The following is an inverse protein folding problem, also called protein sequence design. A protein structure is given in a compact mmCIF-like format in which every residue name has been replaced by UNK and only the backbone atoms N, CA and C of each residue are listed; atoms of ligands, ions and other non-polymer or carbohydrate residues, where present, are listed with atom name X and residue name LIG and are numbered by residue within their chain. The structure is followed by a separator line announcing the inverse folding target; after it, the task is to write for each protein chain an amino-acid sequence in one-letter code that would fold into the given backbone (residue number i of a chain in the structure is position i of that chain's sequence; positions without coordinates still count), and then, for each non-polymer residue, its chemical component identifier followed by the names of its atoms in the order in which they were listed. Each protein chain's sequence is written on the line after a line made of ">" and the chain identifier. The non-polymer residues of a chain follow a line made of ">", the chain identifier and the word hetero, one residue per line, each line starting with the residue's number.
data_IF_456929796170
#
_entry.id   IF_456929796170
#
_cell.length_a   1.000
_cell.length_b   1.000
_cell.length_c   1.000
_cell.angle_alpha   90.00
_cell.angle_beta   90.00
_cell.angle_gamma   90.00
#
_symmetry.space_group_name_H-M   'P 1'
#
loop_
_entity.id
_entity.type
_entity.pdbx_description
1 polymer ?
#
# COMPACT_ATOMS: atom_id res chain seq x y z
N UNK A 1 52.87 49.20 8.34
CA UNK A 1 52.45 47.96 6.91
C UNK A 1 51.07 47.80 7.07
N UNK A 2 50.67 48.57 6.84
CA UNK A 2 48.96 48.20 6.77
C UNK A 2 48.26 47.40 5.67
N UNK A 3 47.59 46.31 5.96
CA UNK A 3 47.09 45.07 5.26
C UNK A 3 45.72 45.45 5.02
N UNK A 4 45.38 46.10 3.75
CA UNK A 4 43.84 46.20 3.26
C UNK A 4 43.38 44.73 3.08
N UNK A 5 42.24 44.44 3.61
CA UNK A 5 41.28 43.64 3.70
C UNK A 5 40.54 44.00 2.42
N UNK A 6 40.40 43.29 0.90
CA UNK A 6 39.48 43.28 0.17
C UNK A 6 37.81 42.92 0.94
N UNK A 7 36.64 43.51 1.05
CA UNK A 7 35.97 43.01 0.84
C UNK A 7 35.07 42.41 -0.20
N UNK A 8 34.41 40.77 -0.05
CA UNK A 8 34.42 40.05 -0.62
C UNK A 8 33.13 40.55 -1.66
N UNK A 9 32.28 40.66 -2.46
CA UNK A 9 31.39 41.28 -3.05
C UNK A 9 29.83 40.64 -2.76
N UNK A 10 29.38 41.42 -1.89
CA UNK A 10 27.86 41.50 -1.44
C UNK A 10 26.77 40.63 -2.28
N UNK A 11 26.85 39.15 -2.15
CA UNK A 11 25.90 38.03 -2.61
C UNK A 11 24.46 38.66 -3.19
N UNK A 12 24.35 38.70 -4.54
CA UNK A 12 23.12 38.95 -5.18
C UNK A 12 22.00 38.14 -4.34
N UNK A 13 20.84 38.50 -4.20
CA UNK A 13 19.81 38.17 -3.37
C UNK A 13 19.44 37.38 -4.10
N UNK A 14 19.62 36.08 -3.22
CA UNK A 14 18.68 34.82 -3.67
C UNK A 14 17.49 34.97 -4.33
N UNK A 15 17.47 34.80 -5.49
CA UNK A 15 15.86 35.11 -6.08
C UNK A 15 14.65 33.82 -5.42
N UNK A 16 13.77 34.85 -5.01
CA UNK A 16 12.39 34.18 -3.86
C UNK A 16 12.14 33.31 -4.79
N UNK A 17 12.18 32.03 -4.46
CA UNK A 17 12.12 30.68 -4.91
C UNK A 17 10.59 30.23 -5.38
N UNK A 18 9.82 30.69 -4.78
CA UNK A 18 8.63 30.50 -4.77
C UNK A 18 7.60 31.40 -5.61
N UNK A 19 7.75 32.06 -6.76
CA UNK A 19 7.41 32.62 -7.25
C UNK A 19 7.50 32.36 -9.20
N UNK A 20 6.68 32.39 -9.88
CA UNK A 20 6.76 32.33 -11.28
C UNK A 20 6.32 33.62 -11.74
N UNK A 21 7.24 33.96 -12.78
CA UNK A 21 6.82 35.10 -13.55
C UNK A 21 6.21 35.03 -14.73
N UNK A 22 4.78 35.60 -15.04
CA UNK A 22 4.22 35.40 -15.78
C UNK A 22 3.98 37.01 -16.56
N UNK A 23 4.82 37.36 -17.63
CA UNK A 23 5.17 38.44 -18.18
C UNK A 23 3.38 38.35 -19.73
N UNK A 24 2.41 39.06 -19.34
CA UNK A 24 1.54 39.64 -20.60
C UNK A 24 1.74 40.73 -21.25
N UNK A 25 1.22 40.97 -22.45
CA UNK A 25 0.59 42.24 -22.52
C UNK A 25 0.18 43.63 -21.77
N UNK A 26 0.46 43.53 -20.53
CA UNK A 26 -0.39 44.35 -19.91
C UNK A 26 0.72 44.28 -18.38
N UNK A 27 1.62 43.53 -18.69
CA UNK A 27 3.17 43.97 -17.74
C UNK A 27 2.93 42.79 -17.09
N UNK A 28 4.36 42.59 -16.13
CA UNK A 28 4.46 41.56 -15.97
C UNK A 28 4.41 41.34 -13.85
N UNK A 29 3.87 39.90 -13.65
CA UNK A 29 2.95 39.70 -12.53
C UNK A 29 3.88 38.16 -11.85
N UNK A 30 4.18 38.67 -10.50
CA UNK A 30 4.72 37.06 -10.05
C UNK A 30 3.53 36.88 -9.31
N UNK A 31 2.96 35.62 -9.91
CA UNK A 31 2.24 34.43 -9.39
C UNK A 31 2.73 33.82 -8.17
N UNK A 32 2.37 33.73 -7.00
CA UNK A 32 2.82 32.59 -6.31
C UNK A 32 2.68 31.10 -7.01
N UNK A 33 3.74 30.78 -6.90
CA UNK A 33 3.70 28.92 -7.54
C UNK A 33 2.63 27.82 -6.98
N UNK A 34 2.18 28.26 -5.94
CA UNK A 34 0.96 27.76 -5.12
C UNK A 34 -0.40 27.90 -5.99
N UNK A 35 -0.53 28.99 -6.69
CA UNK A 35 -1.68 29.76 -7.71
C UNK A 35 -1.82 28.51 -8.88
N UNK A 36 -0.39 28.55 -9.49
CA UNK A 36 -0.19 27.60 -10.83
C UNK A 36 -0.13 26.09 -10.97
N UNK A 37 0.08 25.60 -9.52
CA UNK A 37 -0.13 24.27 -8.75
C UNK A 37 -1.81 23.86 -8.86
N UNK A 38 -2.42 24.67 -8.34
CA UNK A 38 -4.22 24.33 -8.55
C UNK A 38 -4.45 24.38 -10.16
N UNK A 39 -4.11 24.86 -11.42
CA UNK A 39 -4.52 24.92 -12.52
C UNK A 39 -4.45 23.90 -13.45
N UNK A 40 -3.02 23.00 -12.96
CA UNK A 40 -2.18 21.63 -14.13
C UNK A 40 -2.90 20.33 -13.22
N UNK A 41 -3.34 20.50 -11.82
CA UNK A 41 -4.06 19.02 -11.22
C UNK A 41 -4.52 18.33 -12.18
N UNK A 42 -3.95 17.28 -12.26
CA UNK A 42 -5.16 16.10 -13.36
C UNK A 42 -6.46 15.92 -12.64
N UNK A 43 -7.37 15.98 -13.91
CA UNK A 43 -8.83 15.97 -13.63
C UNK A 43 -9.00 14.45 -12.57
N UNK A 44 -10.24 14.57 -11.65
CA UNK A 44 -10.36 13.55 -11.33
C UNK A 44 -10.70 12.30 -12.00
N UNK A 45 -10.73 11.19 -11.86
CA UNK A 45 -11.23 10.04 -12.56
C UNK A 45 -12.55 10.32 -13.10
N UNK A 46 -13.24 10.11 -14.06
CA UNK A 46 -14.81 10.55 -14.58
C UNK A 46 -15.12 8.95 -14.96
N UNK A 47 -14.56 8.06 -14.49
CA UNK A 47 -15.42 6.39 -14.78
C UNK A 47 -14.32 5.64 -14.19
N UNK A 48 -14.61 4.79 -14.10
CA UNK A 48 -13.63 3.49 -13.83
C UNK A 48 -13.06 3.16 -14.63
N UNK A 49 -11.64 2.66 -14.40
CA UNK A 49 -10.39 2.59 -15.18
C UNK A 49 -9.27 1.33 -14.94
N UNK A 50 -9.28 0.79 -15.78
CA UNK A 50 -8.21 -0.40 -15.63
C UNK A 50 -7.03 -0.19 -16.55
N UNK A 51 -5.82 -0.39 -15.73
CA UNK A 51 -4.65 0.13 -15.85
C UNK A 51 -4.07 -1.81 -16.00
N UNK A 52 -3.60 -2.07 -17.25
CA UNK A 52 -2.14 -3.40 -17.61
C UNK A 52 -1.25 -3.25 -17.50
N UNK A 53 -0.87 -3.47 -16.46
CA UNK A 53 0.65 -4.00 -16.02
C UNK A 53 1.19 -5.49 -16.52
N UNK A 54 2.34 -5.79 -17.55
CA UNK A 54 2.75 -7.05 -18.18
C UNK A 54 4.63 -6.64 -17.29
N UNK A 55 4.92 -7.70 -16.84
CA UNK A 55 6.40 -7.32 -15.86
C UNK A 55 7.20 -8.23 -17.35
N UNK A 56 6.80 -8.48 -18.11
CA UNK A 56 7.91 -9.44 -19.22
C UNK A 56 7.93 -8.21 -20.79
N UNK A 57 6.85 -7.90 -20.76
CA UNK A 57 6.84 -7.15 -22.13
C UNK A 57 6.31 -5.79 -22.05
N UNK A 58 6.02 -4.88 -20.55
CA UNK A 58 5.56 -4.02 -20.62
C UNK A 58 6.24 -2.75 -20.81
N UNK A 59 6.03 -1.81 -21.16
CA UNK A 59 6.96 -0.23 -20.59
C UNK A 59 6.03 0.62 -20.24
N UNK A 60 6.96 1.65 -19.16
CA UNK A 60 6.25 2.42 -18.05
C UNK A 60 5.95 3.69 -18.66
N UNK A 61 6.32 3.62 -19.96
CA UNK A 61 6.34 4.81 -20.58
C UNK A 61 4.43 4.77 -21.32
N UNK A 62 4.16 3.61 -21.53
CA UNK A 62 2.50 3.69 -22.14
C UNK A 62 1.52 3.81 -21.49
N UNK A 63 0.47 3.68 -21.78
CA UNK A 63 -0.46 4.16 -21.44
C UNK A 63 -0.93 3.38 -20.50
N UNK A 64 -0.85 2.24 -20.43
CA UNK A 64 -1.49 1.32 -19.69
C UNK A 64 -2.94 1.18 -19.88
N UNK A 65 -3.64 1.37 -20.82
CA UNK A 65 -5.13 1.11 -21.32
C UNK A 65 -5.31 -0.07 -21.88
N UNK A 66 -4.56 -0.70 -23.00
CA UNK A 66 -4.60 -1.98 -23.13
C UNK A 66 -3.46 -3.31 -23.01
N UNK A 67 -3.97 -4.09 -22.77
CA UNK A 67 -2.57 -4.96 -22.92
C UNK A 67 -1.17 -4.79 -24.16
N UNK A 68 -1.39 -4.70 -25.30
CA UNK A 68 -0.75 -3.90 -26.07
C UNK A 68 0.28 -2.55 -25.75
N UNK A 69 -0.20 -1.92 -24.78
CA UNK A 69 0.23 -0.77 -24.53
C UNK A 69 0.21 -0.91 -22.39
N UNK A 70 0.63 -1.73 -22.26
CA UNK A 70 0.51 -2.09 -21.02
C UNK A 70 2.03 -1.52 -20.03
N UNK A 71 1.88 -1.20 -18.92
CA UNK A 71 2.86 -0.80 -17.90
C UNK A 71 3.82 -1.97 -17.48
N UNK A 72 5.11 -1.62 -17.41
CA UNK A 72 5.66 -2.77 -16.92
C UNK A 72 6.13 -2.94 -15.44
N UNK A 73 5.23 -1.60 -14.47
CA UNK A 73 5.67 -1.83 -13.39
C UNK A 73 4.41 -1.34 -12.48
N UNK A 74 4.04 -1.95 -11.97
CA UNK A 74 3.23 -1.61 -10.59
C UNK A 74 3.22 -0.04 -10.30
N UNK A 75 4.35 0.36 -10.24
CA UNK A 75 4.31 1.90 -9.68
C UNK A 75 4.67 2.85 -11.01
N UNK A 76 4.31 2.21 -12.22
CA UNK A 76 4.43 3.13 -13.27
C UNK A 76 3.04 3.05 -13.76
N UNK A 77 1.92 2.11 -13.11
CA UNK A 77 0.86 2.21 -13.34
C UNK A 77 0.38 3.22 -11.86
N UNK A 78 0.67 3.15 -11.09
CA UNK A 78 0.03 3.80 -9.48
C UNK A 78 0.36 5.44 -10.34
N UNK A 79 1.57 5.51 -10.66
CA UNK A 79 1.57 7.05 -10.86
C UNK A 79 1.09 7.63 -11.98
N UNK A 80 0.57 6.84 -12.75
CA UNK A 80 -0.41 7.62 -13.80
C UNK A 80 -2.12 7.55 -13.91
N UNK A 81 -1.98 7.40 -12.49
CA UNK A 81 -3.27 7.78 -11.75
C UNK A 81 -3.10 9.27 -11.29
N UNK A 82 -4.72 9.92 -11.31
CA UNK A 82 -4.89 11.19 -11.24
C UNK A 82 -5.02 11.05 -9.15
N UNK A 83 -4.85 12.05 -8.55
CA UNK A 83 -4.74 12.12 -7.09
C UNK A 83 -5.96 11.81 -7.21
N UNK A 84 -7.47 12.32 -7.32
CA UNK A 84 -8.49 12.07 -7.18
C UNK A 84 -8.91 10.68 -7.81
N UNK A 85 -8.98 10.24 -7.41
CA UNK A 85 -10.05 9.06 -7.98
C UNK A 85 -11.65 9.29 -8.34
N UNK A 86 -12.49 10.29 -7.89
CA UNK A 86 -13.35 10.62 -8.15
C UNK A 86 -14.45 10.27 -7.04
N UNK A 87 -14.59 9.39 -7.02
CA UNK A 87 -14.87 7.72 -6.16
C UNK A 87 -15.07 6.36 -7.20
N UNK A 88 -14.64 6.80 -8.26
CA UNK A 88 -14.41 5.51 -8.82
C UNK A 88 -13.37 4.72 -8.24
N UNK A 89 -13.59 3.38 -9.15
CA UNK A 89 -12.31 2.20 -9.27
C UNK A 89 -11.36 2.21 -10.37
N UNK A 90 -10.26 2.36 -9.63
CA UNK A 90 -8.85 2.23 -10.63
C UNK A 90 -8.65 0.50 -10.39
N UNK A 91 -8.45 -0.55 -11.01
CA UNK A 91 -7.98 -1.38 -11.34
C UNK A 91 -6.53 -1.70 -12.09
N UNK A 92 -5.60 -2.32 -11.33
CA UNK A 92 -4.53 -2.29 -11.86
C UNK A 92 -4.04 -3.96 -12.06
N UNK A 93 -4.44 -4.36 -13.55
CA UNK A 93 -4.68 -5.48 -13.66
C UNK A 93 -3.36 -6.28 -14.29
N UNK A 94 -2.26 -7.49 -13.41
CA UNK A 94 -0.89 -7.86 -13.58
C UNK A 94 -1.23 -9.41 -14.61
N UNK A 95 -0.44 -9.53 -15.08
CA UNK A 95 0.21 -10.25 -15.80
C UNK A 95 1.81 -10.32 -16.00
N UNK A 96 1.64 -11.75 -16.39
CA UNK A 96 2.80 -12.05 -17.36
C UNK A 96 3.99 -11.85 -16.22
N UNK A 97 4.76 -13.20 -15.71
CA UNK A 97 6.08 -13.22 -15.20
C UNK A 97 6.39 -12.52 -14.00
N UNK A 98 6.79 -12.62 -13.11
CA UNK A 98 7.64 -12.03 -11.97
C UNK A 98 7.87 -10.60 -11.74
N UNK A 99 7.44 -9.86 -10.66
CA UNK A 99 7.50 -8.53 -10.61
C UNK A 99 8.66 -8.20 -9.22
N UNK A 100 9.56 -8.09 -9.34
CA UNK A 100 10.62 -7.65 -8.44
C UNK A 100 10.81 -5.84 -8.11
N UNK A 101 10.36 -5.85 -7.01
CA UNK A 101 10.96 -4.25 -6.36
C UNK A 101 10.98 -4.23 -4.94
N UNK A 102 12.36 -3.86 -4.37
CA UNK A 102 12.37 -3.68 -2.96
C UNK A 102 10.81 -3.41 -2.17
N UNK A 103 10.56 -2.65 -2.59
CA UNK A 103 9.28 -2.04 -2.04
C UNK A 103 8.13 -1.64 -3.59
N UNK A 104 7.01 -2.05 -3.54
CA UNK A 104 6.05 -1.26 -3.93
C UNK A 104 5.41 -0.33 -3.02
N UNK A 105 6.08 1.07 -3.05
CA UNK A 105 5.75 1.57 -1.85
C UNK A 105 4.61 2.71 -2.54
N UNK A 106 3.52 3.05 -2.22
CA UNK A 106 2.55 3.60 -2.84
C UNK A 106 2.57 4.87 -1.61
N UNK A 107 3.75 4.97 -0.63
CA UNK A 107 3.49 6.21 -0.36
C UNK A 107 3.60 7.32 -0.61
N UNK A 108 3.63 7.81 -1.84
CA UNK A 108 3.39 8.64 -2.94
C UNK A 108 1.54 9.17 -2.99
N UNK A 109 0.79 8.34 -2.16
CA UNK A 109 -0.36 8.18 -2.38
C UNK A 109 -1.14 8.73 -0.98
N UNK A 110 -0.69 9.45 -0.71
CA UNK A 110 -1.04 10.64 0.42
C UNK A 110 -1.93 11.56 -0.62
N UNK A 111 -1.47 11.35 -1.63
CA UNK A 111 -2.25 12.32 -3.17
C UNK A 111 -3.33 11.33 -3.37
N UNK A 112 -3.58 9.90 -3.65
CA UNK A 112 -4.37 8.84 -3.66
C UNK A 112 -5.52 9.22 -2.65
N UNK A 113 -7.29 9.51 -2.76
CA UNK A 113 -8.14 10.09 -2.24
C UNK A 113 -9.19 9.74 -2.96
N UNK A 114 -10.57 9.42 -2.31
CA UNK A 114 -11.75 9.63 -2.52
C UNK A 114 -12.05 8.32 -3.95
N UNK A 115 -11.98 7.31 -3.52
CA UNK A 115 -12.05 6.33 -4.81
C UNK A 115 -11.48 4.54 -3.99
N UNK A 116 -11.42 3.84 -4.86
CA UNK A 116 -10.56 2.51 -4.75
C UNK A 116 -9.62 1.94 -5.66
N UNK A 117 -8.71 1.34 -5.36
CA UNK A 117 -7.69 0.76 -6.03
C UNK A 117 -7.65 -0.49 -5.49
N UNK A 118 -7.63 -1.40 -7.04
CA UNK A 118 -7.76 -2.94 -6.54
C UNK A 118 -6.39 -3.31 -7.62
N UNK A 119 -5.77 -4.03 -6.79
CA UNK A 119 -4.56 -4.35 -7.40
C UNK A 119 -4.53 -6.11 -7.76
N UNK A 120 -4.81 -6.69 -8.81
CA UNK A 120 -5.51 -7.92 -9.49
C UNK A 120 -4.19 -8.46 -10.36
N UNK A 121 -4.41 -9.92 -9.32
CA UNK A 121 -2.93 -10.72 -9.83
C UNK A 121 -3.88 -12.37 -10.65
N UNK A 122 -5.10 -11.66 -10.93
CA UNK A 122 -6.13 -13.44 -11.46
C UNK A 122 -5.78 -13.78 -12.84
N UNK A 123 -4.63 -13.04 -13.39
CA UNK A 123 -4.42 -13.00 -14.84
C UNK A 123 -2.51 -13.15 -14.84
N UNK A 124 -2.27 -12.97 -13.57
CA UNK A 124 -0.99 -13.44 -13.58
C UNK A 124 -0.23 -15.03 -14.47
N UNK A 125 1.06 -15.65 -14.51
CA UNK A 125 1.39 -16.70 -14.80
C UNK A 125 1.01 -17.44 -13.69
N UNK A 126 0.91 -18.60 -13.60
CA UNK A 126 0.51 -19.80 -12.78
C UNK A 126 1.85 -20.05 -11.22
N UNK A 127 3.46 -19.74 -11.94
CA UNK A 127 4.09 -18.99 -11.03
C UNK A 127 4.77 -17.93 -10.56
N UNK A 128 4.02 -16.75 -11.31
CA UNK A 128 4.56 -15.59 -11.07
C UNK A 128 4.13 -15.58 -10.20
N UNK A 129 5.61 -14.17 -9.00
CA UNK A 129 5.22 -13.50 -8.12
C UNK A 129 5.56 -11.98 -7.33
N UNK A 130 5.48 -11.38 -7.05
CA UNK A 130 5.30 -9.75 -6.43
C UNK A 130 6.56 -10.38 -5.49
N UNK A 131 7.61 -9.94 -5.80
CA UNK A 131 9.19 -10.05 -5.08
C UNK A 131 8.85 -9.16 -4.41
N UNK A 132 8.48 -8.76 -2.86
CA UNK A 132 8.86 -7.66 -2.17
C UNK A 132 8.17 -7.84 -1.12
N UNK A 133 7.83 -6.22 -0.53
CA UNK A 133 6.89 -5.90 0.36
C UNK A 133 5.86 -5.11 -0.69
N UNK A 134 4.61 -5.22 -0.77
CA UNK A 134 3.51 -3.78 -1.06
C UNK A 134 2.74 -3.30 0.35
N UNK A 135 3.43 -1.61 0.08
CA UNK A 135 2.87 -0.53 1.58
C UNK A 135 2.02 0.30 0.71
N UNK A 136 1.20 0.08 1.28
CA UNK A 136 -0.08 0.95 0.94
C UNK A 136 -0.12 1.86 2.30
N UNK A 137 -0.44 3.08 1.97
CA UNK A 137 -0.76 4.52 2.59
C UNK A 137 -1.61 5.51 1.61
N UNK A 138 -1.99 6.38 2.67
CA UNK A 138 -3.14 7.01 1.84
C UNK A 138 -4.23 6.91 2.10
N UNK A 139 -5.41 7.76 1.84
CA UNK A 139 -6.78 7.85 2.56
C UNK A 139 -7.84 7.22 1.41
N UNK A 140 -7.59 6.58 0.44
CA UNK A 140 -8.34 5.92 -0.67
C UNK A 140 -8.88 4.33 0.11
N UNK A 141 -9.50 3.48 -0.44
CA UNK A 141 -9.62 2.16 -0.34
C UNK A 141 -9.32 1.41 -1.48
N UNK A 142 -8.43 0.19 -1.23
CA UNK A 142 -7.55 -0.54 -1.02
C UNK A 142 -8.35 -2.24 -0.99
N UNK A 143 -7.67 -2.84 -2.32
CA UNK A 143 -8.32 -4.42 -2.29
C UNK A 143 -6.56 -4.88 -3.03
N UNK A 144 -6.37 -6.29 -2.40
CA UNK A 144 -5.35 -6.71 -2.90
C UNK A 144 -5.97 -8.38 -3.31
N UNK A 145 -6.28 -8.46 -4.61
CA UNK A 145 -6.85 -9.93 -4.59
C UNK A 145 -5.67 -10.82 -5.84
N UNK A 146 -5.67 -11.83 -5.00
CA UNK A 146 -5.17 -13.13 -6.51
C UNK A 146 -4.00 -13.23 -6.57
N UNK A 147 -2.92 -12.71 -5.66
CA UNK A 147 -1.48 -12.01 -5.78
C UNK A 147 -1.08 -13.65 -4.87
N UNK A 148 0.35 -13.93 -5.98
CA UNK A 148 1.34 -14.58 -4.94
C UNK A 148 2.27 -13.38 -4.69
N UNK A 149 2.61 -13.29 -3.33
CA UNK A 149 3.81 -12.63 -2.79
C UNK A 149 4.57 -12.95 -1.63
N UNK A 150 5.67 -13.10 -2.52
CA UNK A 150 6.78 -13.67 -1.83
C UNK A 150 8.10 -12.28 -1.53
N UNK A 151 8.05 -12.53 0.09
CA UNK A 151 8.84 -11.29 0.88
C UNK A 151 10.08 -11.37 0.74
N UNK A 152 11.10 -10.28 0.44
CA UNK A 152 12.21 -10.39 0.49
C UNK A 152 13.03 -9.53 1.05
N UNK A 153 12.38 -7.99 1.46
CA UNK A 153 12.73 -6.95 1.72
C UNK A 153 11.10 -5.91 2.52
N UNK A 154 11.35 -5.51 3.77
CA UNK A 154 10.53 -4.61 4.35
C UNK A 154 10.59 -4.42 5.87
N UNK A 155 9.80 -3.39 6.25
CA UNK A 155 10.35 -2.82 7.85
C UNK A 155 9.19 -3.58 8.63
N UNK A 156 7.73 -4.17 8.45
CA UNK A 156 7.47 -4.65 9.34
C UNK A 156 6.38 -5.77 8.41
N UNK A 157 6.00 -6.12 7.06
CA UNK A 157 5.70 -7.56 6.63
C UNK A 157 5.35 -7.62 5.17
N UNK A 158 5.20 -8.28 4.57
CA UNK A 158 5.01 -8.32 3.19
C UNK A 158 4.23 -7.64 2.74
N UNK A 159 2.48 -7.32 3.48
CA UNK A 159 1.61 -6.53 3.13
C UNK A 159 1.70 -5.25 4.15
N UNK A 160 2.13 -4.52 4.08
CA UNK A 160 2.22 -3.10 4.77
C UNK A 160 0.92 -2.29 4.75
N UNK A 161 0.27 -2.03 5.97
CA UNK A 161 -1.14 -1.02 5.50
C UNK A 161 -0.96 -0.04 6.32
N UNK A 162 -1.09 1.25 6.05
CA UNK A 162 -1.03 2.22 6.95
C UNK A 162 -1.87 3.45 6.42
N UNK A 163 -2.35 4.38 7.51
CA UNK A 163 -2.91 5.33 7.04
C UNK A 163 -4.05 5.27 6.28
N UNK A 164 -4.96 4.49 5.82
CA UNK A 164 -5.90 3.82 4.72
C UNK A 164 -7.40 3.79 5.36
N UNK A 165 -8.26 4.30 4.58
CA UNK A 165 -10.03 4.26 5.06
C UNK A 165 -10.13 2.48 5.65
N UNK A 166 -10.10 2.08 3.95
CA UNK A 166 -10.33 0.57 4.03
C UNK A 166 -9.28 -0.60 3.05
N UNK A 167 -8.71 -1.66 3.88
CA UNK A 167 -8.06 -2.20 3.07
C UNK A 167 -8.36 -3.62 3.21
N UNK A 168 -8.52 -4.36 2.08
CA UNK A 168 -8.99 -5.62 1.87
C UNK A 168 -7.70 -6.69 1.43
N UNK A 169 -7.78 -7.50 1.95
CA UNK A 169 -6.49 -8.82 1.03
C UNK A 169 -7.27 -10.31 1.16
N UNK A 170 -7.35 -10.78 -0.04
CA UNK A 170 -7.80 -11.75 -0.50
C UNK A 170 -7.57 -12.49 -1.87
N UNK A 171 -7.75 -13.54 -1.63
CA UNK A 171 -7.47 -15.09 -2.76
C UNK A 171 -5.66 -14.62 -2.67
N UNK A 172 -4.96 -14.41 -1.57
CA UNK A 172 -3.97 -14.06 -1.67
C UNK A 172 -2.60 -15.54 -0.99
N UNK A 173 -1.77 -15.35 -1.77
CA UNK A 173 -0.23 -16.32 -1.30
C UNK A 173 0.80 -15.11 -0.41
N UNK A 174 0.95 -15.23 0.91
CA UNK A 174 1.82 -14.73 0.74
C UNK A 174 3.27 -15.20 1.95
N UNK A 175 4.07 -15.80 0.99
CA UNK A 175 5.39 -16.57 1.19
C UNK A 175 6.75 -15.98 1.97
N UNK A 176 7.29 -16.82 2.48
CA UNK A 176 9.04 -16.11 2.82
C UNK A 176 9.07 -14.71 3.80
N UNK A 177 8.40 -14.51 4.48
CA UNK A 177 8.49 -13.69 5.38
C UNK A 177 9.58 -13.87 6.21
N UNK A 178 10.25 -13.03 6.64
CA UNK A 178 11.19 -13.10 7.64
C UNK A 178 10.61 -13.29 8.95
N UNK A 179 11.77 -13.92 9.98
CA UNK A 179 11.07 -14.83 10.80
C UNK A 179 10.83 -13.52 12.37
N UNK A 180 11.33 -12.12 12.07
CA UNK A 180 10.95 -10.63 12.22
C UNK A 180 9.26 -10.33 12.07
N UNK A 181 9.30 -10.31 11.40
CA UNK A 181 7.81 -9.53 10.79
C UNK A 181 6.49 -10.59 10.19
N UNK A 182 5.40 -9.55 9.75
CA UNK A 182 4.38 -9.86 9.33
C UNK A 182 4.13 -10.11 7.81
N UNK A 183 3.14 -11.22 8.05
CA UNK A 183 2.76 -11.21 6.09
C UNK A 183 1.97 -10.73 5.98
N UNK A 184 0.55 -9.37 6.88
CA UNK A 184 -0.10 -8.43 6.70
C UNK A 184 0.13 -7.52 8.09
N UNK A 185 0.83 -6.65 7.96
CA UNK A 185 0.86 -5.46 9.39
C UNK A 185 -0.07 -3.92 9.20
N UNK A 186 -0.76 -4.33 9.79
CA UNK A 186 -1.82 -3.43 9.92
C UNK A 186 -1.49 -1.75 11.38
N UNK A 187 -1.01 -1.04 10.46
CA UNK A 187 -1.37 0.35 11.63
C UNK A 187 -1.63 1.42 10.96
N UNK A 188 -2.66 1.81 11.79
CA UNK A 188 -3.42 3.14 11.97
C UNK A 188 -4.34 3.03 12.58
N UNK A 189 -4.76 4.10 13.66
CA UNK A 189 -5.53 4.98 14.24
C UNK A 189 -7.38 4.65 13.45
N UNK A 190 -7.08 4.42 12.14
CA UNK A 190 -8.67 4.90 11.47
C UNK A 190 -8.83 3.65 10.26
N UNK A 191 -8.10 2.16 10.55
CA UNK A 191 -8.39 1.05 9.55
C UNK A 191 -9.52 0.52 9.74
N UNK A 192 -10.21 0.21 8.75
CA UNK A 192 -10.94 -0.85 8.60
C UNK A 192 -10.82 -1.83 7.66
N UNK A 193 -9.95 -3.10 8.05
CA UNK A 193 -9.47 -3.93 7.12
C UNK A 193 -10.27 -5.67 7.56
N UNK A 194 -10.22 -6.10 5.96
CA UNK A 194 -11.17 -7.33 5.55
C UNK A 194 -9.62 -8.37 5.06
N UNK A 195 -9.71 -9.34 5.77
CA UNK A 195 -8.87 -10.62 5.26
C UNK A 195 -9.37 -11.78 4.88
N UNK A 196 -9.98 -12.35 3.82
CA UNK A 196 -10.21 -13.38 3.54
C UNK A 196 -9.72 -14.51 2.74
N UNK A 197 -10.28 -15.62 2.66
CA UNK A 197 -9.44 -16.90 1.77
C UNK A 197 -7.85 -16.36 1.58
N UNK A 198 -7.48 -16.01 2.18
CA UNK A 198 -6.02 -15.58 2.25
C UNK A 198 -4.93 -16.88 2.87
N UNK A 199 -3.93 -17.27 2.02
CA UNK A 199 -2.95 -18.44 2.74
C UNK A 199 -1.89 -18.23 2.91
N UNK A 200 -1.12 -18.07 4.19
CA UNK A 200 -0.19 -17.31 4.58
C UNK A 200 1.36 -18.80 5.28
N UNK A 201 1.99 -19.09 4.12
CA UNK A 201 2.77 -19.94 3.92
C UNK A 201 4.60 -20.05 4.33
N UNK A 202 5.12 -20.44 5.46
CA UNK A 202 6.16 -19.69 5.99
C UNK A 202 6.13 -18.39 6.21
N UNK A 203 5.00 -17.69 6.91
CA UNK A 203 5.30 -16.32 7.21
C UNK A 203 5.76 -17.04 8.79
N UNK A 204 7.10 -17.25 9.06
CA UNK A 204 7.88 -17.82 9.98
C UNK A 204 7.85 -17.11 10.90
N UNK A 205 8.03 -16.85 12.32
CA UNK A 205 8.40 -15.73 13.41
C UNK A 205 8.81 -16.19 14.43
N UNK A 206 9.98 -15.41 14.79
CA UNK A 206 11.08 -16.16 15.53
C UNK A 206 10.65 -14.97 16.74
N UNK A 207 9.85 -15.64 18.07
CA UNK A 207 10.44 -15.34 19.30
C UNK A 207 10.46 -13.78 19.76
N UNK A 208 9.50 -13.20 20.04
CA UNK A 208 8.98 -12.13 20.91
C UNK A 208 8.13 -10.49 20.18
N UNK A 209 8.08 -10.85 18.59
CA UNK A 209 7.24 -9.54 18.41
C UNK A 209 5.99 -9.38 17.56
N UNK A 210 5.95 -10.48 16.77
CA UNK A 210 4.89 -10.27 15.12
C UNK A 210 4.17 -11.66 14.48
N UNK A 211 2.77 -11.17 14.68
CA UNK A 211 2.33 -12.51 13.66
C UNK A 211 1.78 -12.58 12.47
N UNK A 212 1.41 -13.52 11.94
CA UNK A 212 0.94 -13.58 10.28
C UNK A 212 -0.39 -12.40 9.86
N UNK A 213 -1.06 -11.84 11.15
CA UNK A 213 -1.69 -10.82 10.78
C UNK A 213 -1.72 -9.49 11.65
N UNK A 214 -0.51 -8.33 12.00
CA UNK A 214 -0.59 -7.57 13.06
C UNK A 214 -1.32 -6.56 12.90
N UNK A 215 -2.07 -5.95 14.18
CA UNK A 215 -2.77 -4.93 14.34
C UNK A 215 -2.29 -4.30 15.63
N UNK A 216 -2.11 -2.84 15.53
CA UNK A 216 -2.00 -2.19 15.98
C UNK A 216 -2.59 -0.77 16.04
N UNK A 217 -3.62 -0.34 17.51
CA UNK A 217 -4.31 1.16 17.31
C UNK A 217 -5.32 1.50 16.99
N UNK A 218 -6.67 0.45 17.28
CA UNK A 218 -7.84 0.79 17.07
C UNK A 218 -8.31 0.45 15.59
N UNK A 219 -8.06 -0.05 14.65
CA UNK A 219 -7.93 -0.87 13.53
C UNK A 219 -9.64 -1.95 13.77
N UNK A 220 -9.75 -2.47 12.93
CA UNK A 220 -10.41 -3.56 12.96
C UNK A 220 -10.56 -4.57 11.72
N UNK A 221 -10.25 -5.79 12.53
CA UNK A 221 -9.71 -6.83 11.57
C UNK A 221 -10.77 -7.59 11.41
N UNK A 222 -11.48 -7.92 10.01
CA UNK A 222 -12.39 -8.73 9.66
C UNK A 222 -11.95 -10.24 8.90
N UNK A 223 -11.66 -11.37 9.75
CA UNK A 223 -11.18 -12.57 9.12
C UNK A 223 -11.78 -13.32 8.94
N UNK A 224 -12.51 -14.15 7.38
CA UNK A 224 -13.35 -14.19 7.05
C UNK A 224 -12.87 -15.26 6.52
N UNK A 225 -13.56 -16.93 6.00
CA UNK A 225 -13.36 -17.79 5.18
C UNK A 225 -12.06 -18.32 5.42
N UNK A 226 -11.49 -19.45 4.58
CA UNK A 226 -10.41 -20.56 4.81
C UNK A 226 -9.10 -19.36 4.48
N UNK A 227 -8.86 -18.56 5.56
CA UNK A 227 -7.34 -17.86 5.39
C UNK A 227 -6.57 -19.38 6.56
N UNK A 228 -5.52 -20.03 5.83
CA UNK A 228 -4.73 -20.80 6.04
C UNK A 228 -3.56 -20.55 6.57
N UNK A 229 -2.52 -21.17 7.32
CA UNK A 229 -1.33 -21.11 7.03
C UNK A 229 -0.39 -22.68 7.95
N UNK A 230 0.87 -22.51 7.49
CA UNK A 230 1.91 -23.78 8.15
C UNK A 230 3.28 -22.67 8.32
N UNK A 231 3.77 -23.35 9.50
CA UNK A 231 4.78 -22.86 10.15
C UNK A 231 4.66 -21.07 10.81
N UNK A 232 3.66 -20.75 11.63
CA UNK A 232 3.59 -19.60 12.09
C UNK A 232 3.65 -19.48 13.26
N UNK A 233 4.01 -18.62 14.12
CA UNK A 233 3.67 -18.82 15.68
C UNK A 233 2.12 -18.47 16.12
N UNK A 234 1.74 -16.92 15.81
CA UNK A 234 0.99 -16.89 16.04
C UNK A 234 -0.04 -16.30 14.65
N UNK A 235 -1.19 -16.51 14.83
CA UNK A 235 -1.99 -16.54 13.46
C UNK A 235 -2.37 -15.20 13.29
N UNK A 236 -3.04 -14.56 14.50
CA UNK A 236 -3.41 -13.29 14.35
C UNK A 236 -3.15 -12.70 15.86
N UNK A 237 -2.64 -11.44 15.64
CA UNK A 237 -2.23 -10.52 16.73
C UNK A 237 -2.42 -9.52 16.76
N UNK A 238 -3.34 -8.55 18.02
CA UNK A 238 -3.98 -7.97 17.80
C UNK A 238 -3.55 -6.71 19.27
N UNK A 239 -2.94 -5.68 18.85
CA UNK A 239 -2.36 -4.58 20.51
C UNK A 239 -3.69 -3.48 20.43
N UNK A 240 -3.49 -2.79 21.21
CA UNK A 240 -3.69 -1.32 21.94
C UNK A 240 -5.44 -0.99 21.20
N UNK A 241 -6.23 -1.79 21.92
CA UNK A 241 -7.64 -1.47 21.52
C UNK A 241 -8.59 -1.80 20.49
N UNK A 242 -8.16 -3.28 19.98
CA UNK A 242 -8.28 -3.72 19.02
C UNK A 242 -9.13 -4.56 18.37
N UNK A 243 -10.26 -4.89 17.29
CA UNK A 243 -11.31 -5.73 17.24
C UNK A 243 -11.00 -6.96 15.90
N UNK A 244 -11.15 -7.88 16.48
CA UNK A 244 -11.06 -8.96 15.47
C UNK A 244 -12.39 -9.56 15.27
N UNK A 245 -12.89 -9.89 14.38
CA UNK A 245 -13.85 -10.56 13.94
C UNK A 245 -13.05 -11.76 13.02
N UNK A 246 -13.35 -12.74 14.00
CA UNK A 246 -13.26 -14.24 13.23
C UNK A 246 -14.46 -15.05 12.79
N UNK A 247 -14.66 -15.28 11.31
CA UNK A 247 -15.54 -16.22 10.85
C UNK A 247 -15.06 -17.54 10.16
N UNK A 248 -13.49 -17.59 10.51
CA UNK A 248 -12.73 -18.85 9.80
C UNK A 248 -13.20 -20.04 10.09
N UNK A 249 -13.64 -20.95 8.64
CA UNK A 249 -13.77 -22.72 9.60
C UNK A 249 -12.25 -22.92 9.70
N UNK A 250 -11.46 -22.61 10.44
CA UNK A 250 -9.82 -23.39 11.22
C UNK A 250 -9.49 -23.90 10.19
N UNK A 251 -8.74 -23.41 9.47
CA UNK A 251 -6.88 -23.96 9.28
C UNK A 251 -5.90 -23.32 9.81
N UNK A 252 -6.10 -23.05 11.03
CA UNK A 252 -4.70 -22.89 12.33
C UNK A 252 -4.47 -23.71 12.26
N UNK A 253 -3.21 -24.56 11.26
CA UNK A 253 -2.47 -25.76 11.69
C UNK A 253 -1.56 -25.11 13.47
N UNK A 254 -1.63 -26.22 13.77
CA UNK A 254 -0.89 -25.99 15.46
C UNK A 254 -0.80 -24.46 16.15
N UNK A 255 -1.38 -23.04 15.86
CA UNK A 255 -0.99 -22.18 15.72
C UNK A 255 -2.06 -21.51 16.69
N UNK A 256 -1.64 -20.78 17.73
CA UNK A 256 -2.27 -20.04 18.73
C UNK A 256 -2.38 -19.06 18.49
N UNK A 257 -4.03 -18.33 18.82
CA UNK A 257 -4.33 -17.36 19.11
C UNK A 257 -4.25 -16.27 20.15
N UNK A 258 -3.11 -15.19 20.27
CA UNK A 258 -3.18 -14.12 21.20
C UNK A 258 -3.54 -13.01 20.98
N UNK A 259 -3.99 -12.66 22.75
CA UNK A 259 -4.63 -11.05 22.64
C UNK A 259 -3.61 -10.67 23.97
N UNK A 260 -3.19 -9.48 23.28
CA UNK A 260 -2.14 -8.80 24.44
C UNK A 260 -2.24 -7.16 23.80
N UNK A 261 -2.34 -6.45 25.28
CA UNK A 261 -3.19 -5.26 25.47
C UNK A 261 -4.71 -4.97 24.70
N UNK A 262 -5.84 -5.60 25.14
CA UNK A 262 -6.81 -4.57 25.44
C UNK A 262 -7.57 -5.27 23.80
N UNK A 263 -6.98 -5.56 23.39
CA UNK A 263 -7.98 -6.34 22.08
C UNK A 263 -9.45 -7.12 22.14
N UNK A 264 -10.00 -7.37 21.13
CA UNK A 264 -11.61 -8.21 21.64
C UNK A 264 -11.32 -9.07 20.53
N UNK A 265 -11.22 -10.81 20.43
CA UNK A 265 -11.94 -11.60 19.57
C UNK A 265 -13.45 -11.75 19.56
N UNK A 266 -13.76 -11.42 18.54
CA UNK A 266 -15.35 -12.02 18.35
C UNK A 266 -15.24 -12.96 17.12
N UNK A 267 -15.77 -14.31 17.86
CA UNK A 267 -16.40 -15.27 16.85
C UNK A 267 -17.38 -14.93 15.55
N UNK A 268 -17.35 -15.90 14.79
CA UNK A 268 -18.84 -15.89 13.97
C UNK A 268 -19.99 -15.70 14.03
N UNK A 269 -20.29 -16.00 15.65
CA UNK A 269 -21.58 -15.89 15.75
C UNK A 269 -21.66 -14.09 17.04
N UNK A 270 -20.48 -13.90 17.10
CA UNK A 270 -20.50 -12.27 17.76
C UNK A 270 -20.46 -12.97 19.19
N UNK A 271 -20.00 -13.98 19.70
CA UNK A 271 -19.61 -14.02 20.86
C UNK A 271 -18.38 -13.85 21.12
N UNK A 272 -17.73 -13.35 22.44
CA UNK A 272 -16.59 -13.24 23.10
C UNK A 272 -15.79 -14.72 22.91
N UNK A 273 -14.44 -14.39 22.22
CA UNK A 273 -13.52 -15.53 23.04
C UNK A 273 -12.31 -15.47 23.66
N UNK A 274 -13.51 -16.23 24.85
CA UNK A 274 -12.25 -16.22 25.74
C UNK A 274 -10.62 -17.13 25.69
N UNK A 275 -10.08 -16.90 26.12
CA UNK A 275 -8.89 -17.01 26.07
C UNK A 275 -8.29 -18.09 27.36
#
# INVERSE_FOLDING_TARGET
>A
MSIKTNELPQAAAMADSDSFIVTTAQGTKKTPLSWIRGLFAPAPLAKNLTLYVNATTGNDGNDGLTMGTAKQTILGALQSLPSNLGGFTATIQLYGGTLQAATYSVSGTSRLHNGTIVLDGSHMDEDAQIIGTIMIEGSCNWKLQDLAIQWTTGLYGAVEIRSTGYARVYNCKIDGVDKTKSGVYLLSFTVSSCIYNTKFTNCNIAVDTRPALYQDRGSIICAIGESTGSNNNYGIYSSHASIIFDRTTEALGSVRRVLQFGGLIVDGSGNFVKE
#
